data_IF_769333246088
#
_entry.id   IF_769333246088
#
_cell.length_a   1.000
_cell.length_b   1.000
_cell.length_c   1.000
_cell.angle_alpha   90.00
_cell.angle_beta   90.00
_cell.angle_gamma   90.00
#
_symmetry.space_group_name_H-M   'P 1'
#
loop_
_entity.id
_entity.type
_entity.pdbx_description
1 polymer ?
#
# COMPACT_ATOMS: atom_id res chain seq x y z
N UNK A 1 16.92 -20.18 12.84
CA UNK A 1 15.83 -20.49 11.49
C UNK A 1 14.45 -20.65 12.07
N UNK A 2 13.65 -20.00 11.30
CA UNK A 2 11.87 -20.34 10.77
C UNK A 2 10.64 -20.30 11.84
N UNK A 3 10.69 -19.30 12.09
CA UNK A 3 9.25 -18.76 12.91
C UNK A 3 8.19 -18.60 11.62
N UNK A 4 8.29 -18.09 10.48
CA UNK A 4 7.55 -18.86 9.63
C UNK A 4 6.44 -19.54 8.65
N UNK A 5 7.05 -20.91 9.14
CA UNK A 5 6.53 -22.25 8.89
C UNK A 5 4.86 -22.79 9.42
N UNK A 6 5.12 -22.24 10.87
CA UNK A 6 4.12 -22.29 11.74
C UNK A 6 2.59 -21.27 11.43
N UNK A 7 2.61 -20.04 10.74
CA UNK A 7 1.55 -19.86 10.39
C UNK A 7 0.82 -19.39 9.36
N UNK A 8 1.62 -20.48 7.99
CA UNK A 8 0.93 -20.55 6.95
C UNK A 8 0.46 -21.95 7.15
N UNK A 9 0.38 -22.61 7.59
CA UNK A 9 -1.00 -23.85 7.84
C UNK A 9 -1.92 -24.19 7.81
N UNK A 10 -2.52 -23.02 9.02
CA UNK A 10 -3.70 -23.29 8.91
C UNK A 10 -4.90 -22.09 7.90
N UNK A 11 -3.83 -21.41 6.91
CA UNK A 11 -4.50 -20.49 6.35
C UNK A 11 -4.17 -21.53 4.98
N UNK A 12 -3.34 -22.46 4.16
CA UNK A 12 -3.56 -23.09 3.70
C UNK A 12 -4.64 -24.38 3.84
N UNK A 13 -4.77 -24.89 5.09
CA UNK A 13 -5.90 -25.74 5.35
C UNK A 13 -7.29 -25.24 5.02
N UNK A 14 -7.18 -23.75 5.47
CA UNK A 14 -8.21 -23.46 5.51
C UNK A 14 -9.03 -22.75 3.81
N UNK A 15 -7.99 -22.87 2.54
CA UNK A 15 -8.05 -22.53 1.75
C UNK A 15 -8.22 -23.80 0.82
N UNK A 16 -6.98 -24.58 1.05
CA UNK A 16 -8.17 -26.08 0.85
C UNK A 16 -9.41 -27.04 0.63
N UNK A 17 -10.13 -26.58 2.43
CA UNK A 17 -11.53 -26.84 2.77
C UNK A 17 -12.42 -25.76 1.78
N UNK A 18 -12.23 -24.68 1.50
CA UNK A 18 -13.26 -24.06 0.95
C UNK A 18 -13.04 -24.50 -0.95
N UNK A 19 -12.18 -24.60 -1.64
CA UNK A 19 -11.84 -25.49 -2.59
C UNK A 19 -12.53 -27.00 -2.69
N UNK A 20 -12.72 -27.89 -1.89
CA UNK A 20 -13.07 -28.84 -1.65
C UNK A 20 -14.39 -28.69 -1.48
N UNK A 21 -15.16 -27.80 -0.87
CA UNK A 21 -16.59 -26.98 -0.59
C UNK A 21 -17.02 -26.67 -2.16
N UNK A 22 -16.46 -26.05 -2.56
CA UNK A 22 -16.40 -25.25 -4.05
C UNK A 22 -17.36 -26.42 -5.17
N UNK A 23 -16.22 -27.20 -4.98
CA UNK A 23 -15.77 -29.06 -5.71
C UNK A 23 -17.17 -29.28 -5.44
N UNK A 24 -17.63 -29.88 -4.10
CA UNK A 24 -18.44 -30.69 -3.94
C UNK A 24 -20.18 -29.80 -4.27
N UNK A 25 -20.36 -28.56 -4.51
CA UNK A 25 -21.26 -27.47 -4.72
C UNK A 25 -21.63 -27.68 -6.44
N UNK A 26 -20.30 -28.23 -7.32
CA UNK A 26 -20.38 -28.50 -8.46
C UNK A 26 -20.14 -26.72 -9.26
N UNK A 27 -19.62 -26.26 -8.61
CA UNK A 27 -19.35 -24.38 -8.85
C UNK A 27 -18.64 -24.38 -10.05
N UNK A 28 -17.57 -25.68 -10.29
CA UNK A 28 -17.01 -25.76 -11.34
C UNK A 28 -16.87 -26.57 -12.29
N UNK A 29 -18.14 -27.21 -12.41
CA UNK A 29 -19.19 -27.91 -13.62
C UNK A 29 -19.50 -27.67 -14.60
N UNK A 30 -19.81 -26.32 -14.76
CA UNK A 30 -20.26 -25.30 -16.05
C UNK A 30 -19.55 -24.03 -16.15
N UNK A 31 -18.35 -24.34 -15.73
CA UNK A 31 -17.24 -22.95 -16.23
C UNK A 31 -17.06 -22.94 -17.76
N UNK A 32 -17.30 -21.48 -18.06
CA UNK A 32 -17.17 -20.74 -19.22
C UNK A 32 -15.45 -21.26 -20.02
N UNK A 33 -15.44 -22.52 -21.16
CA UNK A 33 -14.45 -22.55 -22.05
C UNK A 33 -14.00 -24.03 -21.26
N UNK A 34 -14.80 -24.70 -20.38
CA UNK A 34 -14.06 -26.89 -19.88
C UNK A 34 -14.03 -27.48 -21.10
N UNK A 35 -12.92 -27.80 -20.31
CA UNK A 35 -12.72 -28.76 -21.66
C UNK A 35 -11.83 -28.28 -23.15
N UNK A 36 -11.51 -26.75 -23.12
CA UNK A 36 -10.66 -25.81 -24.42
C UNK A 36 -9.49 -25.94 -23.86
N UNK A 37 -8.40 -25.83 -24.65
CA UNK A 37 -7.50 -25.33 -24.21
C UNK A 37 -7.44 -24.24 -24.21
N UNK A 38 -7.12 -23.54 -22.79
CA UNK A 38 -7.08 -21.99 -22.98
C UNK A 38 -5.94 -21.10 -23.23
N UNK A 39 -5.93 -20.04 -23.52
CA UNK A 39 -4.49 -19.85 -24.36
C UNK A 39 -3.65 -18.67 -23.27
N UNK A 40 -2.90 -19.32 -22.59
CA UNK A 40 -1.89 -18.91 -22.06
C UNK A 40 -0.28 -18.50 -22.70
N UNK A 41 -0.21 -16.87 -22.63
CA UNK A 41 0.53 -16.24 -23.54
C UNK A 41 2.24 -16.59 -22.71
N UNK A 42 3.29 -17.39 -23.34
CA UNK A 42 4.52 -17.24 -23.29
C UNK A 42 4.92 -16.71 -21.96
N UNK A 43 4.79 -15.48 -21.72
CA UNK A 43 5.28 -14.31 -21.06
C UNK A 43 4.50 -14.12 -19.71
N UNK A 44 3.31 -14.96 -19.54
CA UNK A 44 2.47 -14.77 -18.92
C UNK A 44 2.78 -16.39 -17.76
N UNK A 45 3.60 -17.66 -18.43
CA UNK A 45 3.90 -18.60 -17.62
C UNK A 45 4.99 -18.12 -17.20
N UNK A 46 5.92 -17.12 -17.69
CA UNK A 46 7.38 -16.99 -17.16
C UNK A 46 7.01 -15.85 -15.51
N UNK A 47 5.97 -14.95 -16.05
CA UNK A 47 5.72 -14.16 -14.97
C UNK A 47 4.66 -14.38 -14.36
N UNK A 48 5.05 -15.57 -12.93
CA UNK A 48 3.92 -15.55 -12.15
C UNK A 48 2.95 -14.34 -11.51
N UNK A 49 3.53 -13.51 -11.66
CA UNK A 49 2.78 -11.90 -11.32
C UNK A 49 1.44 -11.57 -12.10
N UNK A 50 2.00 -11.68 -13.41
CA UNK A 50 1.31 -11.45 -14.69
C UNK A 50 -0.04 -12.60 -14.98
N UNK A 51 0.53 -13.68 -14.29
CA UNK A 51 -0.69 -14.99 -14.00
C UNK A 51 -1.59 -14.75 -12.93
N UNK A 52 -1.24 -14.45 -11.52
CA UNK A 52 -1.47 -14.16 -10.90
C UNK A 52 -2.50 -12.93 -11.01
N UNK A 53 -2.04 -11.68 -11.74
CA UNK A 53 -3.47 -10.33 -11.78
C UNK A 53 -4.37 -10.79 -13.09
N UNK A 54 -4.02 -11.51 -14.16
CA UNK A 54 -5.25 -12.33 -15.17
C UNK A 54 -6.20 -12.65 -14.68
N UNK A 55 -5.37 -13.59 -13.04
CA UNK A 55 -6.82 -14.86 -12.59
C UNK A 55 -7.30 -14.07 -12.02
N UNK A 56 -7.00 -13.19 -11.10
CA UNK A 56 -7.70 -11.76 -10.46
C UNK A 56 -8.14 -11.47 -11.23
N UNK A 57 -8.40 -10.40 -12.60
CA UNK A 57 -9.37 -10.01 -13.12
C UNK A 57 -9.99 -11.02 -14.05
N UNK A 58 -9.94 -12.25 -14.23
CA UNK A 58 -11.23 -13.16 -14.63
C UNK A 58 -12.27 -13.19 -13.64
N UNK A 59 -11.43 -12.81 -12.10
CA UNK A 59 -12.50 -13.48 -10.84
C UNK A 59 -13.47 -12.13 -10.39
N UNK A 60 -13.42 -11.39 -11.70
CA UNK A 60 -13.23 -9.43 -11.10
C UNK A 60 -13.06 -9.09 -9.56
N UNK A 61 -11.96 -9.27 -9.38
CA UNK A 61 -10.77 -9.09 -8.50
C UNK A 61 -10.33 -8.12 -8.81
N UNK A 62 -9.62 -6.99 -8.14
CA UNK A 62 -8.44 -5.46 -8.54
C UNK A 62 -7.26 -6.67 -8.47
N UNK A 63 -6.50 -6.63 -9.50
CA UNK A 63 -5.22 -6.96 -9.48
C UNK A 63 -4.38 -6.30 -7.97
N UNK A 64 -2.89 -7.00 -7.71
CA UNK A 64 -2.42 -6.91 -6.33
C UNK A 64 -1.82 -5.30 -6.06
N UNK A 65 -1.19 -4.79 -7.26
CA UNK A 65 -1.08 -3.06 -7.26
C UNK A 65 -2.23 -2.25 -6.94
N UNK A 66 -3.30 -2.33 -7.72
CA UNK A 66 -4.44 -1.12 -6.96
C UNK A 66 -4.87 -2.01 -5.69
N UNK A 67 -4.71 -2.34 -4.84
CA UNK A 67 -4.17 -2.73 -3.27
C UNK A 67 -3.42 -1.92 -3.15
N UNK A 68 -1.93 -1.82 -3.65
CA UNK A 68 -1.08 -1.39 -3.26
C UNK A 68 -0.89 0.29 -3.40
N UNK A 69 -1.58 0.37 -4.51
CA UNK A 69 -1.99 2.17 -4.78
C UNK A 69 -2.84 2.54 -3.36
N UNK A 70 -3.85 1.58 -2.99
CA UNK A 70 -4.90 2.57 -1.93
C UNK A 70 -4.05 2.46 -0.71
N UNK A 71 -3.24 1.81 -0.57
CA UNK A 71 -2.06 2.12 0.48
C UNK A 71 -0.99 3.12 1.33
N UNK A 72 -0.91 3.29 -0.55
CA UNK A 72 0.13 4.48 -0.80
C UNK A 72 -0.45 5.68 -0.29
N UNK A 73 -1.66 5.41 -1.20
CA UNK A 73 -2.69 6.93 -0.93
C UNK A 73 -2.72 6.90 0.42
N UNK A 74 -3.49 5.88 1.05
CA UNK A 74 -3.55 5.76 2.44
C UNK A 74 -2.60 6.31 3.54
N UNK A 75 -1.59 5.79 3.51
CA UNK A 75 -0.22 6.34 3.96
C UNK A 75 0.36 7.73 3.99
N UNK A 76 0.15 8.56 3.13
CA UNK A 76 0.47 9.41 2.50
C UNK A 76 -0.51 11.25 3.58
N UNK A 77 -2.50 10.19 3.02
CA UNK A 77 -2.55 11.16 4.02
C UNK A 77 -3.20 11.30 5.51
N UNK A 78 -2.22 9.73 6.02
CA UNK A 78 -2.35 9.74 7.10
C UNK A 78 -1.42 10.86 7.68
N UNK A 79 0.14 10.59 6.97
CA UNK A 79 1.24 11.09 7.33
C UNK A 79 1.06 13.03 6.97
N UNK A 80 0.07 13.58 6.46
CA UNK A 80 -0.31 14.72 5.99
C UNK A 80 -1.14 15.52 7.06
N UNK A 81 -2.37 14.26 7.63
CA UNK A 81 -3.43 14.50 8.51
C UNK A 81 -2.25 14.95 10.21
N UNK A 82 -1.51 13.85 10.22
CA UNK A 82 -0.36 13.96 11.13
C UNK A 82 0.31 15.48 11.46
N UNK A 83 1.20 16.16 10.71
CA UNK A 83 1.42 17.09 10.60
C UNK A 83 0.83 18.06 10.66
N UNK A 84 -0.55 18.39 9.84
CA UNK A 84 -1.60 18.99 10.31
C UNK A 84 -2.00 19.01 11.74
N UNK A 85 -2.34 18.31 12.13
CA UNK A 85 -2.47 18.19 13.53
C UNK A 85 -1.40 18.74 14.09
N UNK A 86 -0.18 18.02 14.19
CA UNK A 86 1.00 18.84 15.27
C UNK A 86 1.44 20.51 14.71
N UNK A 87 0.93 20.84 13.39
CA UNK A 87 0.99 22.23 13.33
C UNK A 87 -0.33 23.27 14.13
N UNK A 88 -1.39 22.49 14.13
CA UNK A 88 -2.11 23.45 14.57
C UNK A 88 -2.64 22.81 16.36
N UNK A 89 -1.90 22.51 16.44
CA UNK A 89 -1.19 22.23 18.03
C UNK A 89 0.07 23.07 18.31
N UNK A 90 0.82 23.34 17.96
CA UNK A 90 1.97 24.30 17.73
C UNK A 90 1.32 26.05 17.84
N UNK A 91 0.56 26.06 16.32
CA UNK A 91 -0.01 27.71 16.77
C UNK A 91 -1.45 28.03 18.16
N UNK A 92 -1.70 26.86 18.60
CA UNK A 92 -2.35 26.55 19.86
C UNK A 92 -1.88 27.19 20.84
N UNK A 93 -0.71 26.54 20.98
CA UNK A 93 0.49 26.23 22.61
C UNK A 93 1.20 27.40 22.36
N UNK A 94 0.97 28.36 20.91
CA UNK A 94 2.21 29.14 20.81
C UNK A 94 0.43 30.72 21.34
N UNK A 95 0.19 30.40 21.14
CA UNK A 95 -1.38 31.50 21.62
C UNK A 95 -1.63 31.45 23.46
N UNK A 96 -0.47 30.35 24.23
CA UNK A 96 -1.17 30.26 25.63
C UNK A 96 0.15 31.13 26.37
N UNK A 97 -0.63 31.78 27.23
CA UNK A 97 0.60 32.32 28.11
C UNK A 97 1.80 31.53 29.02
N UNK A 98 1.10 30.47 29.34
CA UNK A 98 1.87 29.80 30.29
C UNK A 98 2.59 28.94 29.15
N UNK A 99 2.86 28.52 28.14
CA UNK A 99 3.00 27.41 28.00
C UNK A 99 4.88 27.64 27.13
N UNK A 100 5.55 27.10 27.34
CA UNK A 100 7.71 26.62 27.16
C UNK A 100 7.28 26.64 25.61
N UNK A 101 7.88 27.84 25.31
CA UNK A 101 8.14 28.25 23.72
C UNK A 101 8.87 27.03 23.70
N UNK A 102 10.01 26.27 24.16
CA UNK A 102 11.55 25.26 24.06
C UNK A 102 10.62 24.16 23.91
N UNK A 103 9.63 23.65 24.54
CA UNK A 103 8.80 22.61 24.74
C UNK A 103 8.15 21.91 23.59
N UNK A 104 7.42 23.96 23.39
CA UNK A 104 6.60 23.58 21.82
C UNK A 104 7.74 23.33 20.43
N UNK A 105 8.66 23.71 20.78
CA UNK A 105 9.35 23.48 19.40
C UNK A 105 10.29 22.34 19.70
N UNK A 106 10.44 21.42 20.69
CA UNK A 106 10.82 20.66 20.34
C UNK A 106 10.01 19.35 20.35
N UNK A 107 8.96 19.55 20.42
CA UNK A 107 7.44 18.88 19.91
C UNK A 107 7.23 19.19 18.18
N UNK A 108 7.38 19.96 18.17
CA UNK A 108 7.71 20.57 16.34
C UNK A 108 8.60 19.64 15.87
N UNK A 109 9.82 19.50 16.07
CA UNK A 109 10.85 18.95 15.60
C UNK A 109 10.63 17.37 15.71
N UNK A 110 10.18 17.15 16.73
CA UNK A 110 9.75 15.82 16.92
C UNK A 110 8.70 15.36 15.64
N UNK A 111 7.72 15.61 15.64
CA UNK A 111 6.69 15.66 14.12
C UNK A 111 7.29 15.94 13.09
N UNK A 112 8.60 16.85 12.54
CA UNK A 112 9.18 17.03 11.66
C UNK A 112 9.79 15.49 11.29
N UNK A 113 10.59 15.30 12.19
CA UNK A 113 11.42 14.14 11.86
C UNK A 113 10.39 12.72 11.78
N UNK A 114 9.16 12.47 12.40
CA UNK A 114 8.49 11.63 12.06
C UNK A 114 7.86 11.46 10.71
N UNK A 115 7.49 12.84 10.00
CA UNK A 115 6.96 12.92 9.22
C UNK A 115 8.43 12.66 7.98
N UNK A 116 9.28 12.62 8.00
CA UNK A 116 10.37 12.49 7.03
C UNK A 116 10.61 10.96 6.95
N UNK A 117 10.55 10.25 8.36
CA UNK A 117 10.33 8.96 8.85
C UNK A 117 9.18 8.08 7.88
N UNK A 118 8.19 8.85 7.79
CA UNK A 118 7.16 8.31 7.98
C UNK A 118 6.83 8.17 5.80
N UNK A 119 7.06 9.18 5.51
CA UNK A 119 7.23 9.38 4.07
C UNK A 119 9.03 8.73 3.54
N UNK A 120 9.74 8.42 3.87
CA UNK A 120 10.78 7.46 3.48
C UNK A 120 10.32 6.16 3.11
N UNK A 121 9.37 5.29 4.36
CA UNK A 121 8.64 4.34 4.29
C UNK A 121 7.41 3.95 3.35
N UNK A 122 7.16 5.45 2.90
CA UNK A 122 6.34 5.17 1.37
C UNK A 122 6.83 5.57 0.25
N UNK A 123 8.07 6.26 1.08
CA UNK A 123 8.57 6.18 -0.87
C UNK A 123 9.61 4.63 -0.82
N UNK A 124 9.71 3.71 -0.31
CA UNK A 124 10.20 2.39 0.06
C UNK A 124 9.12 1.58 -0.66
N UNK A 125 7.61 1.66 -0.35
CA UNK A 125 6.39 0.99 -0.75
C UNK A 125 6.03 1.30 -2.37
N UNK A 126 6.66 2.94 -3.06
CA UNK A 126 6.42 3.60 -3.84
C UNK A 126 7.40 2.88 -5.14
N UNK A 127 8.66 2.57 -4.66
CA UNK A 127 9.99 1.99 -5.09
C UNK A 127 9.44 0.52 -5.42
N UNK A 128 9.14 -0.38 -4.27
CA UNK A 128 8.42 -1.57 -4.57
C UNK A 128 7.40 -1.88 -5.46
N UNK A 129 6.59 -0.95 -5.33
CA UNK A 129 5.08 -0.64 -6.19
C UNK A 129 5.42 -0.83 -8.02
N UNK A 130 6.18 0.46 -8.04
CA UNK A 130 7.06 0.83 -9.48
C UNK A 130 7.46 -0.48 -9.82
N UNK A 131 8.53 -1.12 -9.16
CA UNK A 131 9.20 -2.43 -9.74
C UNK A 131 8.63 -3.59 -10.05
N UNK A 132 7.07 -3.46 -9.27
CA UNK A 132 5.78 -4.78 -8.91
C UNK A 132 4.81 -4.40 -10.57
N UNK A 133 4.95 -3.07 -11.10
CA UNK A 133 4.19 -3.03 -12.26
C UNK A 133 4.61 -3.36 -13.41
N UNK A 134 4.08 -4.60 -14.48
CA UNK A 134 4.38 -5.07 -15.95
C UNK A 134 5.32 -3.73 -16.55
N UNK A 135 6.16 -4.37 -17.24
CA UNK A 135 6.75 -3.49 -17.85
C UNK A 135 5.96 -2.72 -19.02
N UNK A 136 4.98 -2.94 -19.72
CA UNK A 136 4.10 -2.41 -20.52
C UNK A 136 2.93 -1.61 -19.74
N UNK A 137 3.16 -1.24 -18.50
CA UNK A 137 2.29 -0.23 -18.01
C UNK A 137 2.92 1.11 -17.53
N UNK A 138 4.32 1.64 -17.57
CA UNK A 138 4.94 3.02 -16.93
C UNK A 138 4.30 4.06 -16.92
N UNK A 139 2.89 4.76 -17.39
CA UNK A 139 2.06 5.77 -17.23
C UNK A 139 1.60 5.18 -15.33
N UNK A 140 1.51 3.85 -14.97
CA UNK A 140 1.02 3.45 -13.72
C UNK A 140 2.04 4.00 -12.10
N UNK A 141 3.42 3.99 -12.39
CA UNK A 141 4.55 4.52 -12.27
C UNK A 141 4.31 5.66 -11.19
N UNK A 142 4.54 5.87 -9.85
CA UNK A 142 4.49 6.96 -8.98
C UNK A 142 5.30 7.43 -8.69
N UNK A 143 5.74 8.83 -8.55
CA UNK A 143 6.89 9.76 -8.15
C UNK A 143 7.05 9.83 -6.61
N UNK A 144 8.42 9.79 -6.12
CA UNK A 144 8.76 10.08 -4.95
C UNK A 144 7.67 10.88 -4.30
N UNK A 145 7.63 10.81 -3.29
CA UNK A 145 7.35 12.24 -2.21
C UNK A 145 8.17 12.58 -1.33
N UNK A 146 7.85 13.50 -1.39
CA UNK A 146 9.06 15.18 -0.67
C UNK A 146 8.48 15.46 0.76
N UNK A 147 9.21 15.83 1.24
CA UNK A 147 8.29 16.47 3.04
C UNK A 147 7.81 17.54 2.43
N UNK A 148 9.09 18.64 1.54
CA UNK A 148 8.61 19.95 1.55
C UNK A 148 7.55 20.08 0.39
N UNK A 149 7.42 19.23 -0.47
CA UNK A 149 5.93 19.68 -1.27
C UNK A 149 4.93 19.03 0.03
N UNK A 150 4.78 18.20 0.65
CA UNK A 150 3.87 18.75 2.01
C UNK A 150 3.97 19.71 2.49
N UNK A 151 4.81 19.94 2.69
CA UNK A 151 4.53 21.14 4.22
C UNK A 151 4.52 22.75 2.64
N UNK A 152 4.83 22.90 1.85
CA UNK A 152 4.24 24.24 0.80
C UNK A 152 2.98 23.61 -0.03
N UNK A 153 1.96 22.20 0.04
CA UNK A 153 0.50 22.16 0.29
C UNK A 153 0.07 23.06 0.91
N UNK A 154 0.44 22.98 2.58
CA UNK A 154 -0.10 23.38 3.65
C UNK A 154 0.29 24.59 3.84
N UNK A 155 1.14 25.65 2.94
CA UNK A 155 1.64 26.70 3.56
C UNK A 155 2.06 26.79 5.12
N UNK A 156 3.10 25.78 5.19
CA UNK A 156 3.85 25.55 6.60
C UNK A 156 5.04 25.73 5.54
N UNK A 157 5.57 27.17 6.56
CA UNK A 157 6.93 27.85 6.53
C UNK A 157 7.95 26.96 7.58
N UNK A 158 8.70 26.51 7.10
CA UNK A 158 10.62 25.95 7.87
C UNK A 158 10.84 27.33 8.16
N UNK A 159 10.66 27.63 9.31
CA UNK A 159 11.68 28.72 9.71
C UNK A 159 13.08 28.22 9.67
#
# INVERSE_FOLDING_TARGET
MSKDRKDKEPLEDFIAGAIREAVERGEFDNLKGKGKRQYINSEEMVNPKMLASKLLKNADLPPPWVLQEDEIKLDIEQAEQYILRAHRSRLAALSQPRADPQIIEQNWQNALKFLQDKVEQVNKKILKFNITIPPQMPHLHKPRVRVEKILEKHSIKID
#
